data_IF_389899178028
#
_entry.id   IF_389899178028
#
_cell.length_a   1.000
_cell.length_b   1.000
_cell.length_c   1.000
_cell.angle_alpha   90.00
_cell.angle_beta   90.00
_cell.angle_gamma   90.00
#
_symmetry.space_group_name_H-M   'P 1'
#
loop_
_entity.id
_entity.type
_entity.pdbx_description
1 polymer ?
#
# COMPACT_ATOMS: atom_id res chain seq x y z
N UNK A 1 2.55 5.92 -0.18
CA UNK A 1 2.49 5.74 1.24
C UNK A 1 1.66 5.70 2.87
N UNK A 2 1.01 4.82 3.11
CA UNK A 2 -0.33 4.74 3.94
C UNK A 2 0.07 5.56 5.31
N UNK A 3 -1.16 5.91 6.12
CA UNK A 3 -1.30 6.42 7.21
C UNK A 3 -1.64 5.46 8.08
N UNK A 4 -1.15 5.49 9.71
CA UNK A 4 -2.28 4.88 10.27
C UNK A 4 -3.43 5.52 10.64
N UNK A 5 -4.88 5.34 11.19
CA UNK A 5 -5.88 5.84 11.44
C UNK A 5 -5.27 7.35 12.22
N UNK A 6 -4.86 7.31 13.23
CA UNK A 6 -4.50 8.15 14.58
C UNK A 6 -3.86 9.10 13.75
N UNK A 7 -2.89 9.10 12.53
CA UNK A 7 -2.22 9.73 11.82
C UNK A 7 -3.21 10.73 10.90
N UNK A 8 -4.29 9.58 10.46
CA UNK A 8 -4.79 10.29 9.21
C UNK A 8 -6.02 12.11 10.44
N UNK A 9 -6.31 11.42 11.42
CA UNK A 9 -7.00 11.72 12.72
C UNK A 9 -6.39 13.24 12.85
N UNK A 10 -5.10 13.39 13.50
CA UNK A 10 -4.50 14.20 13.64
C UNK A 10 -4.22 15.31 12.51
N UNK A 11 -4.31 14.27 11.05
CA UNK A 11 -3.87 15.84 9.93
C UNK A 11 -5.73 16.10 10.03
N UNK A 12 -6.75 15.58 9.83
CA UNK A 12 -7.57 16.29 9.51
C UNK A 12 -7.99 17.02 11.20
N UNK A 13 -7.56 16.80 12.12
CA UNK A 13 -7.54 17.74 13.09
C UNK A 13 -6.89 19.55 13.08
N UNK A 14 -5.14 19.16 12.52
CA UNK A 14 -5.21 20.52 11.94
C UNK A 14 -5.51 21.03 10.77
N UNK A 15 -6.41 20.49 10.12
CA UNK A 15 -7.17 21.54 9.01
C UNK A 15 -8.78 21.90 9.91
N UNK A 16 -9.21 21.83 11.21
CA UNK A 16 -10.10 21.82 11.40
C UNK A 16 -11.64 21.23 11.52
N UNK A 17 -10.84 19.85 11.40
CA UNK A 17 -12.07 18.55 10.93
C UNK A 17 -12.40 18.21 12.22
N UNK A 18 -13.91 18.03 12.41
CA UNK A 18 -15.16 16.81 13.54
C UNK A 18 -14.17 15.39 13.44
N UNK A 19 -13.14 15.02 14.64
CA UNK A 19 -12.47 13.91 14.71
C UNK A 19 -12.64 13.61 16.47
N UNK A 20 -12.81 12.63 16.45
CA UNK A 20 -12.87 12.21 17.95
C UNK A 20 -11.51 12.65 18.83
N UNK A 21 -11.71 13.15 20.07
CA UNK A 21 -10.27 13.10 21.11
C UNK A 21 -9.88 11.91 21.62
N UNK A 22 -8.68 11.38 21.01
CA UNK A 22 -8.19 9.77 20.96
C UNK A 22 -6.51 9.95 21.10
N UNK A 23 -5.95 9.24 21.56
CA UNK A 23 -4.97 8.22 22.26
C UNK A 23 -4.53 7.08 21.50
N UNK A 24 -3.21 7.61 20.92
CA UNK A 24 -2.15 5.91 20.21
C UNK A 24 -1.63 5.61 21.28
N UNK A 25 -1.65 4.80 22.41
CA UNK A 25 -0.95 3.56 23.37
C UNK A 25 -0.11 2.99 22.30
N UNK A 26 1.26 2.78 23.37
CA UNK A 26 2.15 1.65 22.68
C UNK A 26 2.31 1.20 23.75
N UNK A 27 2.25 1.02 25.08
CA UNK A 27 1.72 -0.16 26.16
C UNK A 27 0.21 -0.10 26.11
N UNK A 28 -0.17 -1.65 27.27
CA UNK A 28 -1.32 -1.15 27.56
C UNK A 28 -1.65 -0.22 28.92
N UNK A 29 -0.43 -0.27 29.36
CA UNK A 29 -0.82 1.04 30.53
C UNK A 29 -0.92 2.59 30.21
N UNK A 30 -0.55 2.70 28.85
CA UNK A 30 -0.58 3.89 28.31
C UNK A 30 -2.01 3.79 27.66
N UNK A 31 -2.34 2.81 26.97
CA UNK A 31 -4.02 3.02 26.83
C UNK A 31 -4.86 3.08 27.70
N UNK A 32 -4.86 1.83 28.87
CA UNK A 32 -5.52 2.64 29.97
C UNK A 32 -5.79 3.74 30.79
N UNK A 33 -4.17 4.43 30.73
CA UNK A 33 -4.67 6.25 31.03
C UNK A 33 -5.05 6.64 29.69
N UNK A 34 -5.08 6.27 28.93
CA UNK A 34 -5.83 7.11 27.94
C UNK A 34 -7.30 7.66 28.25
N UNK A 35 -8.00 6.65 29.08
CA UNK A 35 -9.25 6.94 29.53
C UNK A 35 -9.17 8.21 30.45
N UNK A 36 -8.29 8.26 31.41
CA UNK A 36 -8.27 9.29 31.82
C UNK A 36 -8.36 10.75 31.36
N UNK A 37 -7.48 10.71 30.05
CA UNK A 37 -7.79 11.83 29.32
C UNK A 37 -8.54 12.26 28.64
N UNK A 38 -9.27 11.20 27.82
CA UNK A 38 -10.20 11.43 26.95
C UNK A 38 -11.12 11.93 27.73
N UNK A 39 -11.50 11.12 29.29
CA UNK A 39 -12.97 11.09 30.15
C UNK A 39 -14.41 10.08 29.61
N UNK A 40 -15.13 10.73 29.91
CA UNK A 40 -16.20 9.59 29.71
C UNK A 40 -16.01 8.26 30.57
N UNK A 41 -17.02 7.74 29.94
CA UNK A 41 -18.01 6.63 30.82
C UNK A 41 -17.42 5.27 29.73
N UNK A 42 -17.28 5.47 28.71
CA UNK A 42 -17.08 4.39 27.14
C UNK A 42 -16.29 5.21 26.16
N UNK A 43 -15.20 4.14 25.65
CA UNK A 43 -14.16 4.09 24.78
C UNK A 43 -14.48 3.14 23.74
N UNK A 44 -13.52 4.00 22.21
CA UNK A 44 -13.36 2.50 21.48
C UNK A 44 -12.04 2.08 21.63
N UNK A 45 -11.79 0.83 21.34
CA UNK A 45 -9.88 0.52 21.34
C UNK A 45 -10.25 0.22 19.98
N UNK A 46 -8.99 0.71 18.62
CA UNK A 46 -8.85 0.25 17.62
C UNK A 46 -7.55 -0.43 17.34
N UNK A 47 -7.31 -1.76 17.08
CA UNK A 47 -5.95 -1.68 16.45
C UNK A 47 -5.39 -1.12 15.28
N UNK A 48 -4.08 -0.33 15.30
CA UNK A 48 -3.55 0.09 14.39
C UNK A 48 -2.54 -0.50 13.39
N UNK A 49 -3.25 -0.69 12.52
CA UNK A 49 -2.40 -1.14 10.74
C UNK A 49 -3.31 -0.47 9.48
N UNK A 50 -2.52 -0.57 8.71
CA UNK A 50 -2.72 -0.01 7.39
C UNK A 50 -3.57 -1.02 6.52
N UNK A 51 -4.71 -1.64 7.11
CA UNK A 51 -5.53 -2.32 6.49
C UNK A 51 -6.77 -2.39 6.87
N UNK A 52 -7.51 -2.02 6.33
CA UNK A 52 -9.31 -2.09 6.29
C UNK A 52 -9.80 -3.50 6.97
N UNK A 53 -10.86 -3.38 7.50
CA UNK A 53 -11.90 -4.42 7.83
C UNK A 53 -11.29 -5.48 9.21
N UNK A 54 -10.16 -4.34 10.38
CA UNK A 54 -10.22 -4.48 11.47
C UNK A 54 -11.32 -4.70 12.28
N UNK A 55 -12.59 -4.38 12.50
CA UNK A 55 -13.45 -4.68 13.18
C UNK A 55 -14.21 -6.01 13.06
N UNK A 56 -14.14 -6.62 11.58
CA UNK A 56 -14.17 -8.12 11.53
C UNK A 56 -13.81 -8.47 12.47
N UNK A 57 -11.66 -8.59 12.24
CA UNK A 57 -11.02 -9.13 12.41
C UNK A 57 -10.96 -9.23 14.17
N UNK A 58 -12.22 -8.34 15.08
CA UNK A 58 -11.95 -8.09 16.43
C UNK A 58 -10.78 -6.79 16.88
N UNK A 59 -10.27 -6.29 15.73
CA UNK A 59 -9.25 -5.64 15.94
C UNK A 59 -9.83 -3.89 16.43
N UNK A 60 -11.34 -3.59 16.82
CA UNK A 60 -11.94 -2.82 16.87
C UNK A 60 -13.17 -3.42 18.09
N UNK A 61 -13.29 -2.14 19.39
CA UNK A 61 -14.51 -3.14 20.31
C UNK A 61 -14.80 -1.70 20.93
N UNK A 62 -15.91 -1.69 21.15
CA UNK A 62 -16.80 -0.57 22.69
C UNK A 62 -16.25 -1.34 23.93
N UNK A 63 -15.86 -0.58 24.87
CA UNK A 63 -15.29 -0.78 26.06
C UNK A 63 -16.26 0.05 27.07
N UNK A 64 -16.10 0.04 28.49
CA UNK A 64 -16.51 0.62 29.11
C UNK A 64 -15.61 0.58 31.11
N UNK A 65 -14.94 -0.23 30.55
CA UNK A 65 -13.52 -0.03 31.72
C UNK A 65 -12.17 0.19 31.56
N UNK A 66 -11.03 0.67 32.09
CA UNK A 66 -10.05 0.54 31.91
C UNK A 66 -9.32 -0.56 31.88
N UNK A 67 -9.88 -1.42 32.66
CA UNK A 67 -9.65 -3.21 32.45
C UNK A 67 -9.43 -3.65 31.16
N UNK A 68 -10.61 -3.09 30.47
CA UNK A 68 -11.16 -4.09 29.09
C UNK A 68 -10.31 -3.21 28.36
N UNK A 69 -10.00 -1.74 28.47
CA UNK A 69 -9.14 -1.33 27.38
C UNK A 69 -7.73 -2.45 27.74
N UNK A 70 -7.07 -2.41 28.87
CA UNK A 70 -5.79 -2.97 29.00
C UNK A 70 -5.70 -4.27 28.63
N UNK A 71 -6.95 -5.57 28.84
CA UNK A 71 -7.38 -6.13 27.91
C UNK A 71 -7.24 -6.50 26.53
N UNK A 72 -7.93 -5.53 26.14
CA UNK A 72 -7.51 -5.32 24.59
C UNK A 72 -6.29 -4.86 23.97
N UNK A 73 -5.24 -4.24 24.52
CA UNK A 73 -4.10 -4.05 24.59
C UNK A 73 -3.52 -4.98 24.61
N UNK A 74 -3.47 -5.56 25.68
CA UNK A 74 -2.19 -7.02 25.75
C UNK A 74 -2.59 -7.91 24.96
N UNK A 75 -4.14 -8.21 24.32
CA UNK A 75 -3.91 -9.27 23.36
C UNK A 75 -3.67 -8.41 22.10
N UNK A 76 -3.58 -7.27 21.62
CA UNK A 76 -3.02 -7.13 19.97
C UNK A 76 -1.63 -6.85 20.41
N UNK A 77 -1.50 -5.63 21.15
CA UNK A 77 0.40 -5.71 21.37
C UNK A 77 1.03 -6.40 20.69
N UNK A 78 1.97 -5.88 19.59
CA UNK A 78 3.29 -7.06 19.85
C UNK A 78 2.52 -8.04 19.09
N UNK A 79 1.10 -8.52 18.46
CA UNK A 79 0.45 -9.40 17.64
C UNK A 79 0.27 -9.09 16.26
N UNK A 80 0.26 -9.80 14.82
CA UNK A 80 -0.59 -9.30 13.69
C UNK A 80 -1.84 -9.69 13.79
N UNK A 81 -2.41 -8.75 13.40
CA UNK A 81 -3.87 -8.30 13.03
C UNK A 81 -3.67 -9.18 10.97
N UNK A 82 -4.59 -10.27 11.19
CA UNK A 82 -4.83 -10.60 9.52
C UNK A 82 -6.37 -10.13 9.39
N UNK A 83 -6.56 -9.48 8.29
CA UNK A 83 -7.89 -8.87 7.93
C UNK A 83 -8.14 -9.16 6.49
N UNK A 84 -9.31 -9.32 5.62
CA UNK A 84 -9.68 -9.55 4.61
C UNK A 84 -8.74 -8.67 3.55
N UNK A 85 -7.96 -7.59 4.02
CA UNK A 85 -7.04 -7.35 3.14
C UNK A 85 -5.45 -6.97 3.44
N UNK A 86 -5.53 -7.75 4.03
CA UNK A 86 -3.96 -8.41 4.60
C UNK A 86 -3.74 -9.76 3.96
N UNK A 87 -2.55 -10.18 3.60
CA UNK A 87 -1.79 -11.54 3.58
C UNK A 87 -2.38 -11.83 4.62
N UNK A 88 -1.95 -13.87 4.59
CA UNK A 88 -2.26 -14.57 5.68
C UNK A 88 -1.12 -14.03 7.07
N UNK A 89 -0.36 -13.53 6.80
CA UNK A 89 0.64 -12.94 7.75
C UNK A 89 0.05 -12.12 8.70
N UNK A 90 -0.78 -11.11 8.09
CA UNK A 90 -1.69 -10.03 8.73
C UNK A 90 -0.31 -9.23 8.81
N UNK A 91 -0.58 -7.99 9.81
CA UNK A 91 -0.01 -6.91 9.65
C UNK A 91 0.18 -6.62 11.31
N UNK A 92 1.25 -6.00 11.97
CA UNK A 92 2.07 -6.19 13.45
C UNK A 92 0.97 -4.64 13.61
N UNK A 93 0.79 -5.14 14.76
CA UNK A 93 -0.11 -4.00 15.89
C UNK A 93 0.96 -3.88 16.56
N UNK A 94 1.30 -2.54 16.55
CA UNK A 94 2.14 -1.91 17.34
C UNK A 94 1.62 -0.34 18.33
N UNK A 95 0.44 0.27 17.70
CA UNK A 95 -0.37 1.09 19.06
C UNK A 95 -1.67 0.91 18.58
N UNK A 96 -2.60 0.68 19.47
CA UNK A 96 -3.99 1.12 19.97
C UNK A 96 -4.28 2.70 20.29
N UNK A 97 -5.50 2.67 19.36
CA UNK A 97 -5.97 3.83 19.21
C UNK A 97 -7.09 3.84 20.18
N UNK A 98 -7.12 4.63 21.55
CA UNK A 98 -8.08 4.74 22.57
C UNK A 98 -9.04 6.14 22.00
N UNK A 99 -10.45 6.28 22.00
CA UNK A 99 -10.96 7.40 21.63
C UNK A 99 -12.14 7.21 22.31
N UNK A 100 -12.64 8.77 22.32
CA UNK A 100 -14.34 8.77 22.56
C UNK A 100 -15.33 8.24 22.29
N UNK A 101 -15.60 7.72 22.61
CA UNK A 101 -17.46 7.03 21.90
C UNK A 101 -18.44 8.06 21.55
N UNK A 102 -18.90 7.58 19.96
CA UNK A 102 -19.73 8.28 19.32
C UNK A 102 -21.24 8.06 19.16
N UNK A 103 -21.71 8.84 19.54
CA UNK A 103 -23.91 8.66 19.50
C UNK A 103 -23.91 8.73 17.77
N UNK A 104 -24.26 7.33 17.49
CA UNK A 104 -24.27 7.43 15.77
C UNK A 104 -25.49 7.43 15.01
N UNK A 105 -26.14 8.18 14.37
CA UNK A 105 -27.44 8.33 14.15
C UNK A 105 -27.47 7.38 12.47
N UNK A 106 -26.64 8.26 11.93
CA UNK A 106 -26.54 8.07 10.22
C UNK A 106 -25.00 7.49 9.96
N UNK A 107 -24.60 6.94 9.12
CA UNK A 107 -22.82 6.68 8.42
C UNK A 107 -23.44 6.97 7.25
N UNK A 108 -22.53 7.94 6.63
CA UNK A 108 -22.00 8.21 5.04
C UNK A 108 -20.77 7.66 4.75
N UNK A 109 -20.83 8.08 3.10
CA UNK A 109 -19.31 7.66 2.81
C UNK A 109 -18.46 9.09 2.17
N UNK A 110 -17.46 9.43 2.62
CA UNK A 110 -16.71 10.70 1.53
C UNK A 110 -15.49 10.24 1.65
N UNK A 111 -15.13 10.51 0.39
CA UNK A 111 -13.50 9.97 -0.25
C UNK A 111 -13.40 10.86 -1.35
N UNK A 112 -11.64 10.99 -1.77
CA UNK A 112 -10.94 11.34 -2.53
C UNK A 112 -10.14 10.78 -3.33
N UNK A 113 -9.92 10.52 -4.72
CA UNK A 113 -8.97 10.24 -5.62
C UNK A 113 -8.03 10.94 -6.83
N UNK A 114 -7.24 10.57 -7.02
CA UNK A 114 -6.73 11.54 -8.43
C UNK A 114 -7.73 10.63 -9.44
N UNK A 115 -8.60 10.60 -10.14
CA UNK A 115 -9.20 10.22 -11.33
C UNK A 115 -8.15 10.18 -12.75
N UNK A 116 -7.84 9.21 -13.34
CA UNK A 116 -6.88 9.12 -14.08
C UNK A 116 -7.97 9.49 -15.51
N UNK A 117 -8.92 8.86 -15.25
CA UNK A 117 -9.40 9.12 -16.47
C UNK A 117 -9.42 10.56 -16.90
N UNK A 118 -10.38 11.41 -16.14
CA UNK A 118 -10.84 13.09 -16.05
C UNK A 118 -9.41 13.59 -16.02
N UNK A 119 -8.31 13.26 -15.36
CA UNK A 119 -7.35 13.80 -14.54
C UNK A 119 -7.46 14.57 -13.70
N UNK A 120 -8.30 14.53 -12.72
CA UNK A 120 -8.70 15.48 -12.16
C UNK A 120 -9.22 14.64 -10.37
N UNK A 121 -8.62 15.81 -9.58
CA UNK A 121 -9.24 15.43 -8.46
C UNK A 121 -10.73 15.16 -8.26
N UNK A 122 -11.18 13.90 -7.85
CA UNK A 122 -12.48 13.80 -7.71
C UNK A 122 -12.57 13.39 -6.33
N UNK A 123 -13.81 13.82 -5.69
CA UNK A 123 -14.78 13.60 -4.28
C UNK A 123 -15.87 12.86 -4.64
N UNK A 124 -15.91 11.40 -4.05
CA UNK A 124 -16.97 10.88 -4.01
C UNK A 124 -17.77 10.82 -2.89
N UNK A 125 -19.35 10.77 -3.00
CA UNK A 125 -20.01 10.45 -1.30
C UNK A 125 -21.30 9.77 -1.95
N UNK A 126 -21.78 9.17 -1.01
CA UNK A 126 -22.51 8.19 -0.48
C UNK A 126 -23.41 8.13 0.86
N UNK A 127 -24.66 7.92 0.77
CA UNK A 127 -25.51 7.36 1.81
C UNK A 127 -25.54 5.79 2.46
N UNK A 128 -24.66 5.52 1.69
CA UNK A 128 -24.20 3.82 2.22
C UNK A 128 -22.57 4.06 3.00
N UNK A 129 -22.67 4.42 3.65
CA UNK A 129 -21.67 4.36 4.83
C UNK A 129 -21.67 3.15 5.50
N UNK A 130 -20.06 3.06 5.93
CA UNK A 130 -20.20 1.73 6.85
C UNK A 130 -19.88 0.33 6.07
N UNK A 131 -19.81 0.53 4.80
CA UNK A 131 -19.75 -0.66 3.73
C UNK A 131 -18.38 -0.28 2.86
N UNK A 132 -17.98 -1.17 2.05
CA UNK A 132 -17.10 -0.89 0.75
C UNK A 132 -17.76 -0.29 -0.26
N UNK A 133 -16.98 0.33 -0.37
CA UNK A 133 -17.45 1.63 -1.52
C UNK A 133 -17.26 0.77 -3.13
N UNK A 134 -16.67 -0.17 -2.98
CA UNK A 134 -16.15 -0.77 -4.32
C UNK A 134 -18.06 -1.64 -4.91
N UNK A 135 -18.45 -2.18 -3.66
CA UNK A 135 -19.50 -3.12 -3.75
C UNK A 135 -20.51 -1.91 -4.05
N UNK A 136 -20.83 -0.95 -3.41
CA UNK A 136 -21.72 -0.06 -4.02
C UNK A 136 -21.78 0.80 -5.35
N UNK A 137 -20.25 0.46 -5.82
CA UNK A 137 -19.88 1.31 -7.15
C UNK A 137 -20.31 -0.02 -8.39
N UNK A 138 -20.27 -1.15 -7.88
CA UNK A 138 -20.25 -2.22 -8.75
C UNK A 138 -22.14 -2.94 -8.49
N UNK A 139 -22.55 -2.58 -7.91
CA UNK A 139 -24.30 -2.73 -7.21
C UNK A 139 -25.14 -1.92 -7.51
N UNK A 140 -24.62 -0.60 -6.94
CA UNK A 140 -25.95 0.60 -6.74
C UNK A 140 -24.53 1.44 -7.26
N UNK A 141 -24.49 2.17 -8.48
CA UNK A 141 -23.58 2.94 -8.91
C UNK A 141 -24.27 4.46 -8.83
N UNK A 142 -25.03 4.55 -8.55
CA UNK A 142 -26.42 5.74 -9.02
C UNK A 142 -26.46 6.18 -7.37
N UNK A 143 -25.68 5.34 -6.38
CA UNK A 143 -25.86 6.34 -5.24
C UNK A 143 -24.49 6.63 -4.88
N UNK A 144 -23.44 7.00 -5.63
CA UNK A 144 -22.20 7.45 -5.52
C UNK A 144 -22.20 9.13 -6.49
N UNK A 145 -22.29 10.04 -5.48
CA UNK A 145 -22.08 11.38 -6.07
C UNK A 145 -21.03 11.81 -6.26
N UNK A 146 -20.82 12.64 -7.17
CA UNK A 146 -19.19 13.12 -7.78
C UNK A 146 -18.93 14.49 -7.74
N UNK A 147 -18.03 15.06 -7.20
CA UNK A 147 -17.76 16.07 -7.46
C UNK A 147 -16.18 16.61 -8.07
N UNK A 148 -16.09 17.15 -9.10
CA UNK A 148 -14.94 17.08 -10.23
C UNK A 148 -13.92 18.47 -8.94
N UNK A 149 -12.76 18.47 -9.13
CA UNK A 149 -12.26 19.65 -9.01
C UNK A 149 -11.84 20.24 -9.68
N UNK A 150 -11.52 21.14 -9.99
CA UNK A 150 -10.75 21.96 -11.01
C UNK A 150 -9.65 22.72 -10.47
N UNK A 151 -8.53 22.27 -11.40
CA UNK A 151 -7.33 22.92 -10.85
C UNK A 151 -7.18 24.19 -10.57
N UNK A 152 -7.66 24.81 -11.64
CA UNK A 152 -7.04 26.66 -11.50
C UNK A 152 -7.85 27.08 -10.33
N UNK A 153 -9.02 27.12 -9.84
CA UNK A 153 -10.20 27.50 -8.59
C UNK A 153 -9.97 26.75 -7.52
N UNK A 154 -9.83 25.30 -7.83
CA UNK A 154 -10.17 24.35 -6.54
C UNK A 154 -10.80 23.75 -6.37
N UNK A 155 -11.31 23.19 -5.31
CA UNK A 155 -12.87 22.94 -4.51
C UNK A 155 -13.49 24.25 -4.45
N UNK A 156 -14.65 24.60 -4.92
CA UNK A 156 -15.88 25.11 -4.48
C UNK A 156 -17.02 25.63 -3.37
N UNK A 157 -17.15 26.53 -2.73
CA UNK A 157 -17.90 26.07 -1.68
C UNK A 157 -19.70 25.56 -2.42
N UNK A 158 -19.56 26.21 -3.61
CA UNK A 158 -21.40 25.26 -4.11
C UNK A 158 -20.80 23.91 -4.53
N UNK A 159 -20.01 23.01 -4.63
CA UNK A 159 -20.03 21.63 -5.00
C UNK A 159 -20.28 20.97 -3.89
N UNK A 160 -19.69 21.28 -2.51
CA UNK A 160 -20.02 20.78 -1.35
C UNK A 160 -21.33 21.03 -0.56
N UNK A 161 -21.89 22.06 -1.07
CA UNK A 161 -23.57 22.26 -1.06
C UNK A 161 -24.10 20.76 -1.64
N UNK A 162 -24.25 21.02 -3.05
CA UNK A 162 -24.33 20.13 -4.00
C UNK A 162 -24.59 18.75 -3.49
N UNK A 163 -23.11 18.17 -3.46
CA UNK A 163 -23.43 16.62 -2.79
C UNK A 163 -23.94 16.66 -1.30
N UNK A 164 -24.20 17.84 -0.70
CA UNK A 164 -24.70 17.88 0.90
C UNK A 164 -25.98 17.53 0.30
N UNK A 165 -26.97 17.99 -0.61
CA UNK A 165 -28.14 18.06 -0.61
C UNK A 165 -28.58 16.89 -1.36
N UNK A 166 -27.69 16.41 -2.13
CA UNK A 166 -27.94 14.86 -2.94
C UNK A 166 -28.00 13.98 -1.62
N UNK A 167 -26.67 14.10 -0.84
CA UNK A 167 -27.09 13.58 0.31
C UNK A 167 -28.40 13.50 1.31
N UNK A 168 -29.26 14.05 1.18
CA UNK A 168 -30.31 14.56 1.85
C UNK A 168 -29.74 15.22 3.07
N UNK A 169 -29.17 16.12 3.20
CA UNK A 169 -28.65 17.07 4.59
C UNK A 169 -29.44 17.96 4.73
N UNK A 170 -29.87 18.32 6.06
CA UNK A 170 -30.74 19.54 5.76
C UNK A 170 -29.76 20.34 7.25
N UNK A 171 -30.28 21.87 7.17
CA UNK A 171 -29.83 23.13 7.74
C UNK A 171 -28.33 23.39 8.53
N UNK A 172 -27.96 23.30 9.27
CA UNK A 172 -26.87 22.91 9.82
C UNK A 172 -25.91 22.20 9.46
N UNK A 173 -25.85 21.12 8.86
CA UNK A 173 -25.37 19.69 8.51
C UNK A 173 -24.62 20.10 7.09
N UNK A 174 -25.36 21.08 6.15
CA UNK A 174 -25.16 20.95 5.04
C UNK A 174 -23.95 22.14 4.84
N UNK A 175 -23.76 23.13 5.89
CA UNK A 175 -22.48 24.30 6.23
C UNK A 175 -21.87 23.17 7.07
N UNK A 176 -21.78 22.30 7.84
CA UNK A 176 -20.65 21.50 8.23
C UNK A 176 -20.14 20.63 6.92
N UNK A 177 -20.75 20.01 6.49
CA UNK A 177 -20.23 18.98 5.17
C UNK A 177 -19.51 19.98 3.92
N UNK A 178 -20.27 21.11 3.67
CA UNK A 178 -19.23 21.82 2.90
C UNK A 178 -17.73 21.93 3.33
N UNK A 179 -17.74 22.51 5.23
CA UNK A 179 -16.75 22.96 5.81
C UNK A 179 -15.61 21.83 5.03
N UNK A 180 -16.13 20.16 6.04
CA UNK A 180 -15.80 19.28 5.86
C UNK A 180 -15.04 18.88 4.65
N UNK A 181 -15.84 19.26 3.53
CA UNK A 181 -15.54 18.64 1.75
C UNK A 181 -14.50 19.86 1.73
N UNK A 182 -14.61 21.20 1.78
CA UNK A 182 -13.52 22.18 1.86
C UNK A 182 -12.13 22.28 2.38
N UNK A 183 -12.43 21.51 3.69
CA UNK A 183 -10.99 21.21 4.18
C UNK A 183 -10.17 20.04 4.30
N UNK A 184 -10.86 18.80 3.64
CA UNK A 184 -10.34 17.44 2.72
C UNK A 184 -9.82 18.02 1.79
N UNK A 185 -10.45 18.67 0.87
CA UNK A 185 -9.50 18.94 -0.96
C UNK A 185 -8.45 19.62 -0.39
N UNK A 186 -8.84 20.79 0.45
CA UNK A 186 -7.42 21.91 0.66
C UNK A 186 -6.12 20.88 1.60
N UNK A 187 -6.57 20.09 2.14
CA UNK A 187 -5.38 18.62 2.76
C UNK A 187 -4.85 18.02 1.59
N UNK A 188 -6.18 17.66 0.82
CA UNK A 188 -5.72 16.66 -0.85
C UNK A 188 -4.55 17.12 -1.32
N UNK A 189 -4.22 18.44 -1.90
CA UNK A 189 -3.46 19.21 -2.51
C UNK A 189 -2.09 19.72 -1.37
N UNK A 190 -2.28 19.79 -0.62
CA UNK A 190 -1.61 20.50 0.50
C UNK A 190 -0.47 19.28 1.13
N UNK A 191 -0.91 18.30 0.82
CA UNK A 191 -0.19 17.03 1.28
C UNK A 191 0.13 15.64 0.47
N UNK A 192 -0.70 16.60 -0.91
CA UNK A 192 0.03 15.33 -1.64
C UNK A 192 -0.70 14.13 -1.93
N UNK A 193 -1.68 13.70 -1.51
CA UNK A 193 -2.51 12.53 -1.23
C UNK A 193 -2.96 12.20 -2.61
N UNK A 194 -2.61 10.81 -2.43
CA UNK A 194 -3.01 9.80 -3.84
C UNK A 194 -4.41 9.68 -3.36
N UNK A 195 -5.24 9.26 -1.96
CA UNK A 195 -6.29 8.89 -1.83
C UNK A 195 -6.27 9.16 -0.49
N UNK A 196 -7.88 9.76 -0.24
CA UNK A 196 -8.53 9.72 1.22
C UNK A 196 -9.75 9.25 1.26
N UNK A 197 -9.84 9.05 2.74
CA UNK A 197 -11.34 8.28 2.67
C UNK A 197 -11.61 8.11 4.10
N UNK A 198 -13.26 9.10 4.68
CA UNK A 198 -13.63 9.10 6.09
C UNK A 198 -14.97 7.88 5.71
N UNK A 199 -14.62 6.61 6.17
CA UNK A 199 -15.79 5.63 6.10
C UNK A 199 -15.66 4.52 7.63
N UNK A 200 -16.72 5.33 8.50
CA UNK A 200 -17.86 6.12 8.27
C UNK A 200 -17.61 7.90 8.24
N UNK A 201 -18.04 8.92 7.14
CA UNK A 201 -18.61 9.53 7.91
C UNK A 201 -20.05 9.97 8.69
N UNK A 202 -20.08 10.40 10.07
CA UNK A 202 -21.16 9.78 10.84
C UNK A 202 -21.91 11.50 11.09
N UNK A 203 -23.46 11.13 11.17
CA UNK A 203 -24.01 11.94 11.43
C UNK A 203 -24.41 11.67 13.19
N UNK A 204 -24.08 12.57 14.21
CA UNK A 204 -24.43 12.27 15.45
C UNK A 204 -25.99 12.22 15.45
N UNK A 205 -26.22 11.43 17.14
CA UNK A 205 -27.90 12.03 17.59
C UNK A 205 -27.82 13.50 17.50
N UNK A 206 -27.16 14.14 17.64
CA UNK A 206 -27.24 15.64 18.16
C UNK A 206 -27.22 15.87 16.66
N UNK A 207 -27.07 15.81 15.50
CA UNK A 207 -27.08 16.01 14.12
C UNK A 207 -25.93 16.41 13.80
N UNK A 208 -24.79 16.23 14.68
CA UNK A 208 -23.17 17.01 13.50
C UNK A 208 -22.79 15.85 13.11
N UNK A 209 -21.85 16.63 11.79
CA UNK A 209 -20.99 15.52 11.64
C UNK A 209 -19.70 15.41 11.82
N UNK A 210 -19.22 14.01 11.55
CA UNK A 210 -18.02 13.75 12.69
C UNK A 210 -17.43 12.68 11.83
N UNK A 211 -15.91 12.70 11.81
CA UNK A 211 -15.20 11.68 10.92
C UNK A 211 -14.63 10.53 11.42
N UNK A 212 -15.29 9.49 11.59
CA UNK A 212 -15.32 8.49 12.74
C UNK A 212 -14.11 7.70 12.41
N UNK A 213 -13.72 7.74 11.19
CA UNK A 213 -13.04 6.69 10.49
C UNK A 213 -11.94 7.70 9.33
N UNK A 214 -10.44 7.18 9.28
CA UNK A 214 -9.52 8.07 8.45
C UNK A 214 -8.68 7.29 7.32
N UNK A 215 -8.60 6.84 6.65
CA UNK A 215 -7.93 6.35 5.65
C UNK A 215 -7.09 7.28 4.82
N UNK A 216 -6.06 7.44 5.24
CA UNK A 216 -5.15 8.71 4.04
C UNK A 216 -3.93 7.96 3.03
N UNK A 217 -4.06 8.17 1.74
CA UNK A 217 -1.95 7.19 0.85
C UNK A 217 -2.04 8.70 0.70
N UNK A 218 -0.85 9.03 0.74
CA UNK A 218 0.37 9.98 0.24
C UNK A 218 0.69 9.80 -0.81
N UNK A 219 0.86 10.21 -2.07
CA UNK A 219 1.85 10.19 -2.99
C UNK A 219 3.15 10.25 -2.69
N UNK A 220 3.98 8.16 -2.69
CA UNK A 220 5.53 8.66 -2.37
C UNK A 220 6.10 9.15 -2.91
N UNK A 221 5.55 9.64 -3.98
CA UNK A 221 6.99 10.77 -5.03
C UNK A 221 7.12 11.99 -4.58
N UNK A 222 5.82 12.04 -3.74
CA UNK A 222 5.91 13.75 -3.22
C UNK A 222 6.49 13.83 -1.65
N UNK A 223 6.74 12.85 -0.97
CA UNK A 223 7.16 12.51 0.46
C UNK A 223 8.57 13.24 1.02
N UNK A 224 9.13 13.59 -0.15
CA UNK A 224 10.28 14.53 -0.34
C UNK A 224 10.25 15.65 0.33
N UNK A 225 9.15 16.40 -0.16
CA UNK A 225 8.84 17.73 0.42
C UNK A 225 7.95 17.86 1.50
N UNK A 226 7.87 16.81 1.92
CA UNK A 226 6.88 16.89 3.20
C UNK A 226 7.52 16.42 4.53
N UNK A 227 8.57 16.98 5.05
CA UNK A 227 9.31 16.26 6.36
C UNK A 227 8.65 15.75 7.25
N UNK A 228 7.41 16.42 7.61
CA UNK A 228 6.35 16.38 8.62
C UNK A 228 5.38 14.93 8.30
N UNK A 229 5.41 14.41 7.26
CA UNK A 229 4.96 12.98 6.88
C UNK A 229 5.81 12.02 6.51
N UNK A 230 7.16 12.41 6.50
CA UNK A 230 8.54 11.34 6.53
C UNK A 230 8.59 10.29 8.35
N UNK A 231 8.25 11.51 9.12
CA UNK A 231 8.04 11.10 10.25
C UNK A 231 7.29 10.09 10.91
N UNK A 232 6.24 10.46 10.14
CA UNK A 232 5.05 9.33 9.94
C UNK A 232 4.83 7.67 9.53
N UNK A 233 6.10 7.93 8.73
CA UNK A 233 6.14 6.36 7.93
C UNK A 233 6.31 5.60 9.23
N UNK A 234 5.50 4.21 9.15
CA UNK A 234 5.59 3.08 9.58
C UNK A 234 5.90 1.83 8.72
N UNK A 235 7.57 1.52 8.76
CA UNK A 235 7.76 0.72 7.94
C UNK A 235 7.25 -0.32 8.13
N UNK A 236 7.00 -1.20 9.72
CA UNK A 236 6.61 -2.09 9.70
C UNK A 236 5.43 -2.96 9.12
N UNK A 237 4.72 -1.89 8.44
CA UNK A 237 3.26 -2.54 7.96
C UNK A 237 3.83 -2.56 6.53
N UNK A 238 4.64 -2.60 5.99
CA UNK A 238 5.24 -3.06 4.63
C UNK A 238 6.01 -4.38 4.89
N UNK A 239 6.33 -5.13 3.26
CA UNK A 239 6.86 -6.22 2.95
C UNK A 239 8.53 -6.06 3.37
N UNK A 240 8.98 -6.17 4.27
CA UNK A 240 10.38 -6.06 4.96
C UNK A 240 11.58 -6.28 3.27
N UNK A 241 11.17 -7.06 2.61
CA UNK A 241 11.89 -7.12 1.38
C UNK A 241 11.60 -6.30 0.67
N UNK A 242 10.39 -5.33 0.52
CA UNK A 242 10.19 -4.67 -0.67
C UNK A 242 10.74 -2.93 0.57
N UNK A 243 10.62 -2.72 1.32
CA UNK A 243 11.63 -2.04 1.78
C UNK A 243 12.81 -2.38 1.68
N UNK A 244 13.73 -3.10 1.66
CA UNK A 244 14.92 -3.53 1.22
C UNK A 244 15.48 -3.39 -0.20
N UNK A 245 14.45 -3.53 -0.89
CA UNK A 245 14.36 -3.32 -2.42
C UNK A 245 14.80 -1.77 -2.62
N UNK A 246 13.57 -1.11 -1.68
CA UNK A 246 13.53 0.40 -1.74
C UNK A 246 15.01 1.44 -1.86
N UNK A 247 15.59 0.36 -0.52
CA UNK A 247 17.39 1.15 -0.41
C UNK A 247 17.96 1.19 -1.40
N UNK A 248 17.90 0.15 -2.45
CA UNK A 248 18.57 -0.25 -3.50
C UNK A 248 18.18 0.59 -4.53
N UNK A 249 16.96 1.33 -4.62
CA UNK A 249 16.85 1.56 -6.06
C UNK A 249 15.15 0.40 -6.91
N UNK A 250 15.88 -0.38 -5.99
CA UNK A 250 15.00 -1.84 -6.62
C UNK A 250 13.53 -1.24 -6.70
N UNK A 251 12.58 -1.79 -7.43
CA UNK A 251 11.25 -2.20 -7.21
C UNK A 251 11.09 -3.36 -6.91
N UNK A 252 10.66 -3.97 -5.76
CA UNK A 252 9.99 -5.28 -5.35
C UNK A 252 8.56 -5.54 -5.64
N UNK A 253 8.30 -6.71 -5.68
CA UNK A 253 6.75 -7.03 -5.09
C UNK A 253 6.67 -8.58 -5.02
N UNK A 254 6.44 -9.10 -3.70
CA UNK A 254 6.47 -10.59 -3.44
C UNK A 254 5.13 -11.10 -4.34
N UNK A 255 5.40 -12.51 -4.87
CA UNK A 255 4.37 -13.33 -5.45
C UNK A 255 4.11 -14.64 -4.26
N UNK A 256 3.22 -15.31 -4.66
CA UNK A 256 3.41 -16.83 -4.28
C UNK A 256 3.55 -17.38 -5.79
N UNK A 257 4.73 -17.86 -5.87
CA UNK A 257 5.47 -18.61 -6.82
C UNK A 257 6.52 -19.30 -6.44
N UNK A 258 6.92 -19.96 -7.77
CA UNK A 258 8.75 -20.78 -7.52
C UNK A 258 10.08 -19.93 -8.20
N UNK A 259 9.32 -19.12 -9.38
CA UNK A 259 10.38 -18.62 -10.23
C UNK A 259 10.52 -16.76 -10.02
N UNK A 260 11.61 -17.00 -9.27
CA UNK A 260 12.29 -15.49 -9.42
C UNK A 260 12.57 -14.43 -10.79
N UNK A 261 12.20 -13.34 -11.03
CA UNK A 261 12.00 -12.78 -11.65
C UNK A 261 12.80 -11.25 -11.36
N UNK A 262 13.83 -11.21 -12.32
CA UNK A 262 14.81 -9.90 -12.53
C UNK A 262 15.38 -9.19 -13.81
N UNK A 263 14.24 -8.31 -13.66
CA UNK A 263 14.11 -7.47 -14.89
C UNK A 263 14.16 -6.09 -14.96
N UNK A 264 14.75 -5.02 -16.27
CA UNK A 264 14.91 -3.87 -16.20
C UNK A 264 13.52 -3.49 -17.04
N UNK A 265 13.16 -2.43 -16.04
CA UNK A 265 11.59 -1.57 -16.55
C UNK A 265 10.94 -2.67 -16.42
N UNK A 266 9.84 -1.75 -15.77
CA UNK A 266 8.27 -2.23 -15.11
C UNK A 266 7.22 -2.89 -16.14
N UNK A 267 7.69 -2.20 -17.58
CA UNK A 267 6.36 -3.47 -18.48
C UNK A 267 7.21 -4.31 -18.79
N UNK A 268 8.68 -4.45 -19.08
CA UNK A 268 9.23 -5.91 -19.63
C UNK A 268 9.14 -6.91 -18.08
N UNK A 269 9.06 -5.96 -16.65
CA UNK A 269 8.90 -6.94 -15.95
C UNK A 269 7.48 -7.88 -15.37
N UNK A 270 6.54 -7.02 -15.95
CA UNK A 270 5.08 -7.51 -15.77
C UNK A 270 5.30 -8.61 -17.33
N UNK A 271 5.79 -8.28 -18.11
CA UNK A 271 5.95 -9.10 -19.44
C UNK A 271 6.36 -9.91 -19.32
N UNK A 272 7.42 -10.29 -18.58
CA UNK A 272 8.14 -11.61 -17.81
C UNK A 272 7.67 -12.29 -17.11
N UNK A 273 7.01 -11.92 -15.60
CA UNK A 273 5.99 -12.70 -15.15
C UNK A 273 4.53 -13.29 -15.91
N UNK A 274 4.17 -12.10 -17.41
CA UNK A 274 2.85 -13.21 -17.84
C UNK A 274 3.38 -14.18 -18.37
N UNK A 275 4.59 -14.03 -19.31
CA UNK A 275 5.21 -15.30 -20.53
C UNK A 275 5.57 -16.51 -19.48
N UNK A 276 6.12 -16.48 -18.52
CA UNK A 276 6.45 -17.57 -17.30
C UNK A 276 5.38 -18.41 -16.98
N UNK A 277 4.00 -17.18 -16.58
CA UNK A 277 3.00 -17.95 -15.91
C UNK A 277 2.14 -18.64 -17.52
N UNK A 278 2.42 -17.61 -18.75
CA UNK A 278 1.76 -18.63 -20.03
C UNK A 278 2.60 -19.79 -20.23
N UNK A 279 3.63 -20.33 -19.58
CA UNK A 279 4.09 -21.09 -20.05
C UNK A 279 3.74 -22.51 -19.09
N UNK A 280 2.88 -22.31 -18.05
CA UNK A 280 2.95 -23.36 -16.83
C UNK A 280 3.84 -22.59 -15.61
N UNK A 281 4.65 -22.11 -15.59
CA UNK A 281 5.34 -21.28 -14.63
C UNK A 281 4.52 -20.78 -13.52
N UNK A 282 5.20 -20.23 -12.07
CA UNK A 282 4.52 -19.52 -11.41
C UNK A 282 5.75 -18.80 -10.98
N UNK A 283 5.55 -17.13 -11.54
CA UNK A 283 6.35 -16.32 -10.81
C UNK A 283 6.32 -15.71 -9.10
N UNK A 284 7.43 -15.70 -8.77
CA UNK A 284 7.55 -15.76 -7.44
C UNK A 284 8.15 -14.27 -6.59
N UNK A 285 8.01 -12.95 -7.66
CA UNK A 285 8.22 -11.96 -7.36
C UNK A 285 8.04 -11.00 -8.62
N UNK A 286 7.98 -9.97 -8.69
CA UNK A 286 8.20 -8.72 -9.56
C UNK A 286 9.07 -8.15 -9.09
N UNK A 287 10.29 -7.31 -9.83
CA UNK A 287 11.78 -6.87 -9.29
C UNK A 287 12.07 -6.36 -10.71
N UNK A 288 12.05 -5.03 -10.80
CA UNK A 288 12.58 -3.94 -11.29
C UNK A 288 14.12 -3.47 -11.30
N UNK A 289 14.82 -3.23 -11.68
CA UNK A 289 16.22 -3.37 -11.59
C UNK A 289 16.44 -1.88 -12.17
N UNK A 290 15.40 -1.03 -13.19
CA UNK A 290 15.60 -0.17 -13.47
C UNK A 290 16.90 -0.09 -14.97
N UNK A 291 17.24 1.35 -15.06
CA UNK A 291 17.83 1.36 -16.81
C UNK A 291 19.54 1.17 -16.23
N UNK A 292 19.75 0.60 -15.16
CA UNK A 292 21.20 0.43 -14.67
C UNK A 292 21.49 -0.58 -14.16
N UNK A 293 21.92 -1.57 -14.51
CA UNK A 293 21.91 -3.11 -14.14
C UNK A 293 23.24 -3.00 -13.41
N UNK A 294 23.90 -2.47 -12.54
CA UNK A 294 25.30 -2.45 -11.82
C UNK A 294 25.07 -3.58 -11.20
N UNK A 295 26.81 -4.15 -10.80
CA UNK A 295 27.19 -5.14 -9.86
C UNK A 295 26.17 -5.15 -8.51
N UNK A 296 26.55 -4.47 -7.90
CA UNK A 296 25.95 -4.24 -6.61
C UNK A 296 24.10 -4.75 -6.35
N UNK A 297 23.91 -3.80 -7.59
CA UNK A 297 22.38 -3.79 -7.23
C UNK A 297 21.88 -5.22 -7.96
N UNK A 298 22.53 -6.05 -8.85
CA UNK A 298 22.24 -6.97 -9.21
C UNK A 298 22.45 -8.43 -7.97
N UNK A 299 23.31 -7.84 -7.49
CA UNK A 299 23.87 -8.71 -5.97
C UNK A 299 22.54 -8.93 -5.16
N UNK A 300 22.38 -7.51 -4.79
CA UNK A 300 21.39 -7.19 -3.86
C UNK A 300 19.70 -7.69 -3.86
N UNK A 301 19.33 -7.82 -5.71
CA UNK A 301 18.74 -8.05 -6.28
C UNK A 301 18.29 -9.79 -6.02
N UNK A 302 18.83 -10.66 -6.02
CA UNK A 302 19.84 -11.82 -5.92
C UNK A 302 19.55 -11.83 -4.21
N UNK A 303 19.79 -11.39 -3.20
CA UNK A 303 19.68 -11.47 -2.17
C UNK A 303 17.95 -11.12 -1.19
N UNK A 304 17.70 -10.29 -2.16
CA UNK A 304 15.90 -10.26 -2.29
C UNK A 304 15.44 -11.73 -2.63
N UNK A 305 15.68 -11.81 -4.11
CA UNK A 305 14.57 -13.19 -4.75
C UNK A 305 14.25 -14.26 -3.70
N UNK A 306 15.99 -14.58 -3.41
CA UNK A 306 16.55 -15.89 -2.68
C UNK A 306 16.21 -15.64 -1.40
N UNK A 307 15.39 -14.85 -0.31
CA UNK A 307 14.88 -14.90 0.90
C UNK A 307 14.07 -15.70 0.94
N UNK A 308 13.11 -15.75 -0.57
CA UNK A 308 12.34 -16.73 -0.40
C UNK A 308 12.53 -18.19 -0.81
N UNK A 309 12.36 -19.29 0.34
CA UNK A 309 12.85 -20.80 0.22
C UNK A 309 11.59 -21.19 -1.30
N UNK A 310 10.66 -20.37 -1.65
CA UNK A 310 9.67 -21.21 -2.49
C UNK A 310 10.54 -21.16 -3.55
N UNK A 311 11.47 -20.21 -4.19
CA UNK A 311 12.32 -20.17 -5.32
C UNK A 311 13.10 -21.49 -5.55
N UNK A 312 12.75 -21.88 -6.90
CA UNK A 312 13.91 -23.00 -7.74
C UNK A 312 14.66 -22.90 -8.95
N UNK A 313 13.94 -21.51 -8.97
CA UNK A 313 14.84 -20.87 -10.25
C UNK A 313 14.93 -19.23 -10.58
N UNK A 314 15.72 -18.99 -11.17
CA UNK A 314 15.51 -17.24 -11.35
C UNK A 314 15.90 -17.11 -12.96
N UNK A 315 14.75 -16.06 -12.96
CA UNK A 315 14.67 -15.78 -14.51
C UNK A 315 15.53 -14.57 -14.78
N UNK A 316 16.50 -13.82 -15.46
CA UNK A 316 16.93 -12.79 -15.52
C UNK A 316 16.96 -12.70 -16.97
N UNK A 317 15.53 -11.56 -17.45
CA UNK A 317 15.42 -11.06 -18.72
C UNK A 317 15.91 -9.63 -18.44
N UNK A 318 17.21 -9.11 -19.49
CA UNK A 318 17.70 -7.66 -19.40
C UNK A 318 18.06 -7.56 -20.88
N UNK A 319 17.16 -6.57 -21.23
CA UNK A 319 17.17 -5.84 -22.21
C UNK A 319 17.99 -4.87 -22.27
N UNK A 320 19.80 -5.10 -22.91
CA UNK A 320 20.71 -4.37 -22.50
C UNK A 320 20.36 -3.10 -23.67
N UNK A 321 19.95 -1.48 -23.05
CA UNK A 321 19.51 -0.11 -23.50
C UNK A 321 21.61 -0.20 -23.95
N UNK A 322 21.33 0.72 -23.04
CA UNK A 322 22.82 2.15 -22.95
C UNK A 322 23.78 1.05 -22.17
N UNK A 323 23.76 -0.17 -21.77
CA UNK A 323 25.17 -0.91 -20.88
C UNK A 323 24.77 -1.84 -21.98
N UNK A 324 26.04 -2.34 -22.64
CA UNK A 324 26.70 -3.48 -23.25
C UNK A 324 25.91 -4.80 -22.24
N UNK A 325 25.72 -5.61 -23.11
CA UNK A 325 25.38 -7.15 -22.53
C UNK A 325 26.66 -8.19 -21.82
N UNK A 326 27.37 -8.08 -22.35
CA UNK A 326 29.15 -8.95 -21.92
C UNK A 326 29.08 -7.78 -20.64
N UNK A 327 29.31 -6.65 -20.44
CA UNK A 327 29.12 -6.24 -18.57
C UNK A 327 28.19 -6.63 -17.85
N UNK A 328 27.02 -7.02 -18.45
CA UNK A 328 25.88 -7.22 -17.60
C UNK A 328 26.20 -8.65 -17.21
N UNK A 329 26.51 -9.32 -18.02
CA UNK A 329 27.22 -10.85 -17.81
C UNK A 329 27.94 -11.02 -17.04
N UNK A 330 28.85 -10.34 -16.82
CA UNK A 330 29.69 -10.18 -15.75
C UNK A 330 29.66 -9.88 -14.58
N UNK A 331 28.58 -8.99 -14.61
CA UNK A 331 28.00 -8.69 -13.42
C UNK A 331 27.38 -9.73 -12.34
N UNK A 332 26.36 -10.59 -13.40
CA UNK A 332 25.15 -11.51 -12.90
C UNK A 332 26.43 -12.73 -13.06
N UNK A 333 27.81 -13.35 -13.32
CA UNK A 333 28.49 -13.92 -13.17
C UNK A 333 29.05 -13.84 -11.55
N UNK A 334 29.45 -12.71 -11.55
CA UNK A 334 29.94 -12.08 -9.85
C UNK A 334 28.75 -11.73 -9.00
N UNK A 335 28.03 -12.00 -9.00
CA UNK A 335 26.86 -11.69 -8.27
C UNK A 335 26.31 -13.25 -8.02
N UNK A 336 26.10 -13.97 -8.81
CA UNK A 336 26.33 -15.64 -8.36
C UNK A 336 27.25 -16.25 -7.79
N UNK A 337 28.50 -15.98 -7.85
CA UNK A 337 29.57 -16.68 -7.08
C UNK A 337 29.54 -15.61 -5.75
N UNK A 338 29.51 -14.68 -5.65
CA UNK A 338 29.11 -13.62 -4.24
C UNK A 338 28.11 -14.09 -3.36
N UNK A 339 26.91 -14.32 -3.88
CA UNK A 339 25.46 -14.91 -3.41
C UNK A 339 26.18 -16.55 -3.00
N UNK A 340 26.23 -17.09 -3.99
CA UNK A 340 26.65 -18.20 -3.85
C UNK A 340 24.95 -19.05 -4.04
N UNK A 341 24.20 -18.50 -5.25
CA UNK A 341 23.21 -19.21 -5.99
C UNK A 341 23.22 -20.97 -6.39
N UNK A 342 22.50 -21.62 -5.39
CA UNK A 342 22.54 -22.72 -6.13
C UNK A 342 21.11 -23.13 -7.03
N UNK A 343 19.95 -22.61 -7.01
CA UNK A 343 19.18 -22.54 -7.85
C UNK A 343 19.50 -22.22 -9.75
N UNK A 344 19.22 -23.21 -10.51
CA UNK A 344 19.33 -22.77 -11.41
C UNK A 344 19.26 -21.09 -11.91
N UNK A 345 19.63 -20.39 -12.70
CA UNK A 345 19.67 -19.04 -13.67
C UNK A 345 19.23 -19.34 -15.08
N UNK A 346 18.33 -18.64 -15.29
CA UNK A 346 18.28 -18.50 -17.07
C UNK A 346 18.29 -17.48 -16.86
N UNK A 347 19.31 -16.94 -17.72
CA UNK A 347 19.48 -15.39 -18.01
C UNK A 347 19.10 -15.09 -19.77
N UNK A 348 18.09 -14.29 -20.29
CA UNK A 348 18.33 -13.36 -21.45
C UNK A 348 18.80 -12.30 -21.35
N UNK A 349 19.86 -12.15 -22.35
CA UNK A 349 20.00 -11.04 -22.81
C UNK A 349 19.89 -10.42 -24.34
N UNK A 350 19.56 -9.51 -24.59
CA UNK A 350 19.33 -8.97 -26.17
C UNK A 350 19.56 -7.28 -25.89
N UNK A 351 20.09 -6.86 -27.02
CA UNK A 351 20.58 -5.74 -27.44
C UNK A 351 22.12 -5.67 -27.86
N UNK A 352 22.97 -4.35 -27.73
CA UNK A 352 24.66 -4.22 -27.96
C UNK A 352 25.23 -5.79 -27.27
N UNK A 353 26.20 -6.18 -28.10
CA UNK A 353 26.66 -7.49 -27.47
C UNK A 353 26.27 -8.45 -26.71
N UNK A 354 24.82 -8.62 -27.11
CA UNK A 354 24.10 -9.76 -26.60
C UNK A 354 24.83 -11.11 -26.98
N UNK A 355 25.27 -11.49 -28.12
CA UNK A 355 25.95 -12.86 -28.59
C UNK A 355 27.24 -12.95 -27.38
N UNK A 356 27.87 -11.88 -26.98
CA UNK A 356 29.30 -11.93 -26.24
C UNK A 356 28.84 -12.27 -25.00
N UNK A 357 27.88 -11.48 -24.62
CA UNK A 357 27.24 -11.77 -23.19
C UNK A 357 26.55 -13.30 -22.86
N UNK A 358 25.75 -13.74 -23.87
CA UNK A 358 25.09 -14.67 -23.76
C UNK A 358 26.69 -16.02 -24.16
N UNK A 359 27.48 -15.88 -24.67
CA UNK A 359 29.09 -16.55 -24.58
C UNK A 359 29.68 -16.22 -23.47
N UNK A 360 29.67 -15.46 -22.78
CA UNK A 360 30.43 -15.10 -21.31
C UNK A 360 29.80 -16.06 -20.08
N UNK A 361 28.28 -15.82 -20.09
CA UNK A 361 27.55 -16.73 -19.34
C UNK A 361 27.48 -18.50 -19.61
N UNK A 362 27.76 -18.94 -20.92
CA UNK A 362 27.79 -20.38 -20.84
C UNK A 362 29.11 -20.61 -20.60
N UNK A 363 30.28 -20.01 -20.86
CA UNK A 363 31.46 -20.53 -20.18
C UNK A 363 32.00 -20.56 -19.03
N UNK A 364 31.07 -19.99 -18.35
CA UNK A 364 31.60 -19.26 -16.35
C UNK A 364 31.09 -20.44 -15.75
N UNK A 365 31.50 -21.49 -16.13
CA UNK A 365 30.80 -23.05 -15.16
C UNK A 365 29.81 -23.18 -14.26
N UNK A 366 29.01 -21.84 -14.48
CA UNK A 366 28.15 -22.03 -13.44
C UNK A 366 26.58 -22.54 -13.81
N UNK A 367 25.93 -22.90 -12.84
CA UNK A 367 24.35 -23.31 -13.32
C UNK A 367 23.39 -22.05 -13.60
N UNK A 368 24.07 -21.60 -14.84
CA UNK A 368 23.28 -20.72 -15.70
C UNK A 368 22.99 -21.00 -17.05
N UNK A 369 22.06 -21.03 -17.10
CA UNK A 369 21.68 -21.26 -18.64
C UNK A 369 21.00 -20.20 -19.39
N UNK A 370 21.58 -19.52 -20.72
CA UNK A 370 21.94 -18.72 -21.50
C UNK A 370 20.55 -18.62 -22.82
N UNK A 371 19.97 -17.97 -23.10
CA UNK A 371 18.85 -17.74 -24.08
C UNK A 371 19.34 -16.42 -24.55
N UNK A 372 18.74 -16.27 -25.82
CA UNK A 372 18.68 -14.48 -26.39
C UNK A 372 16.71 -14.33 -26.85
N UNK A 373 16.16 -15.85 -26.90
CA UNK A 373 14.63 -15.09 -27.20
C UNK A 373 13.70 -15.46 -25.72
N UNK A 374 12.86 -14.89 -25.57
CA UNK A 374 11.89 -14.73 -24.43
C UNK A 374 11.48 -16.14 -24.33
N UNK A 375 10.69 -16.36 -25.12
CA UNK A 375 10.24 -17.70 -25.14
C UNK A 375 11.00 -18.72 -24.63
N UNK A 376 11.88 -19.05 -26.08
CA UNK A 376 12.84 -20.07 -25.28
C UNK A 376 13.06 -19.90 -23.45
N UNK A 377 13.52 -18.52 -23.24
CA UNK A 377 14.51 -18.72 -21.85
C UNK A 377 12.71 -18.31 -21.11
N UNK A 378 11.84 -18.19 -21.47
CA UNK A 378 10.50 -18.41 -20.47
C UNK A 378 10.49 -20.04 -20.24
N UNK A 379 10.50 -20.90 -21.14
CA UNK A 379 10.06 -22.20 -21.52
C UNK A 379 11.23 -22.86 -20.49
N UNK A 380 12.51 -22.71 -20.59
CA UNK A 380 13.73 -22.92 -19.96
C UNK A 380 13.49 -23.01 -18.19
N UNK A 381 13.21 -21.65 -17.95
CA UNK A 381 13.16 -21.23 -16.28
C UNK A 381 12.01 -22.05 -15.89
N UNK A 382 11.10 -22.19 -16.47
CA UNK A 382 9.81 -23.12 -16.12
C UNK A 382 10.27 -24.90 -15.99
N UNK A 383 11.18 -25.31 -17.10
CA UNK A 383 11.40 -26.54 -17.03
C UNK A 383 12.60 -26.77 -16.21
N UNK A 384 13.14 -25.62 -15.69
CA UNK A 384 14.60 -25.51 -14.76
C UNK A 384 13.71 -25.65 -13.44
N UNK A 385 12.13 -24.86 -13.26
CA UNK A 385 11.94 -24.72 -11.93
C UNK A 385 11.31 -26.08 -11.61
N UNK A 386 10.89 -27.18 -12.76
CA UNK A 386 10.28 -28.54 -11.86
C UNK A 386 11.12 -29.58 -11.59
N UNK A 387 12.48 -29.20 -11.94
CA UNK A 387 13.57 -30.32 -11.61
C UNK A 387 13.73 -30.89 -12.53
N UNK A 388 13.32 -31.20 -14.04
CA UNK A 388 13.70 -31.80 -15.26
C UNK A 388 14.97 -31.44 -15.70
#
# INVERSE_FOLDING_TARGET
MNLHEYQGKQLFAQYGLPVSNGVAAQTAEEAAAAADTIGGDRWVVKAQVHAGGRGKAGGVKLVSSKEEISEFANKWLGKNLVTYQTDEKGQPVSRILVESCTDIAQELYLGAVVDRSSRRVVFMASTEGGVEIEKVAEETPEKILKAIIDPLVGAQPYQGRELAFQLGLKGDQVKQFTNIFLGLAKLFVDKDLALLEINPLVITTEGNLHCLDAKINIDSNAVYRHKDLQEMHDPSQEDAREAHAAEWELNYVALDGNIGCMVNGAGLAMGTMDIVKLHGGQPANFLDVGGGATKERVVEAFKIILSDDKVKAVFINIFGGIVRCDMIAEGVIGAVKEVGVKVPVVVRLQGNNAEVGAKVLTESGLNIIADTDLTGAAQKVVAAAAGN
#
